data_IF_221679150341
#
_entry.id   IF_221679150341
#
_cell.length_a   1.000
_cell.length_b   1.000
_cell.length_c   1.000
_cell.angle_alpha   90.00
_cell.angle_beta   90.00
_cell.angle_gamma   90.00
#
_symmetry.space_group_name_H-M   'P 1'
#
loop_
_entity.id
_entity.type
_entity.pdbx_description
1 polymer ?
#
# COMPACT_ATOMS: atom_id res chain seq x y z
N UNK A 1 11.92 -0.66 -4.72
CA UNK A 1 10.44 -0.20 -4.25
C UNK A 1 11.29 0.75 -3.82
N UNK A 2 10.57 1.86 -4.01
CA UNK A 2 11.17 3.72 -4.17
C UNK A 2 10.17 3.86 -3.07
N UNK A 3 10.49 3.03 -2.16
CA UNK A 3 8.67 3.46 -1.14
C UNK A 3 8.86 4.87 -0.44
N UNK A 4 7.68 5.52 -1.29
CA UNK A 4 7.38 6.23 -0.54
C UNK A 4 6.54 6.31 0.75
N UNK A 5 7.10 7.07 1.82
CA UNK A 5 6.71 7.06 2.81
C UNK A 5 5.11 7.48 2.90
N UNK A 6 4.30 7.03 3.86
CA UNK A 6 2.98 7.10 4.05
C UNK A 6 2.48 8.60 3.94
N UNK A 7 3.45 9.23 4.47
CA UNK A 7 3.71 11.30 3.97
C UNK A 7 3.49 11.63 2.78
N UNK A 8 4.66 11.06 2.04
CA UNK A 8 4.52 11.81 0.82
C UNK A 8 3.37 10.66 -0.21
N UNK A 9 2.56 9.44 0.45
CA UNK A 9 1.87 8.74 -0.65
C UNK A 9 0.57 9.79 -0.22
N UNK A 10 0.08 10.32 1.10
CA UNK A 10 -0.75 11.39 1.97
C UNK A 10 -0.99 12.55 0.92
N UNK A 11 0.40 13.09 0.50
CA UNK A 11 0.90 14.61 -0.21
C UNK A 11 0.25 14.08 -1.76
N UNK A 12 0.81 13.33 -1.52
CA UNK A 12 0.33 12.56 -3.36
C UNK A 12 -1.82 12.80 -3.92
N UNK A 13 -1.93 11.73 -3.16
CA UNK A 13 -3.09 11.68 -2.47
C UNK A 13 -4.24 12.73 -2.04
N UNK A 14 -3.70 13.62 -1.52
CA UNK A 14 -4.42 14.72 -0.78
C UNK A 14 -5.19 14.14 0.33
N UNK A 15 -4.59 13.16 1.13
CA UNK A 15 -5.21 12.03 2.36
C UNK A 15 -4.34 12.73 3.50
N UNK A 16 -5.24 12.00 4.61
CA UNK A 16 -4.09 12.32 5.79
C UNK A 16 -3.22 10.87 6.01
N UNK A 17 -2.20 11.07 7.07
CA UNK A 17 -1.68 9.55 6.68
C UNK A 17 -2.06 8.51 7.27
N UNK A 18 -2.84 8.91 8.36
CA UNK A 18 -3.75 7.64 8.64
C UNK A 18 -4.46 7.15 8.48
N UNK A 19 -4.87 7.69 7.18
CA UNK A 19 -6.03 7.41 5.87
C UNK A 19 -5.15 6.25 5.12
N UNK A 20 -4.03 6.45 4.49
CA UNK A 20 -3.28 5.84 3.63
C UNK A 20 -3.13 4.40 4.76
N UNK A 21 -2.71 4.68 6.08
CA UNK A 21 -2.38 3.42 6.46
C UNK A 21 -3.73 2.39 6.84
N UNK A 22 -5.08 2.79 6.87
CA UNK A 22 -6.30 2.09 6.55
C UNK A 22 -6.03 1.55 5.29
N UNK A 23 -6.24 1.92 4.37
CA UNK A 23 -6.36 1.64 2.89
C UNK A 23 -4.80 0.91 2.67
N UNK A 24 -3.34 1.00 3.28
CA UNK A 24 -3.00 -0.49 3.06
C UNK A 24 -3.25 -1.65 3.74
N UNK A 25 -3.75 -1.37 5.35
CA UNK A 25 -4.52 -2.36 6.01
C UNK A 25 -5.39 -3.32 5.08
N UNK A 26 -6.65 -2.54 4.66
CA UNK A 26 -7.32 -2.84 3.77
C UNK A 26 -6.89 -3.93 2.70
N UNK A 27 -5.65 -3.38 2.09
CA UNK A 27 -5.44 -3.66 0.73
C UNK A 27 -4.15 -5.21 1.12
N UNK A 28 -3.24 -4.81 2.27
CA UNK A 28 -2.74 -6.07 2.99
C UNK A 28 -3.94 -7.50 3.05
N UNK A 29 -5.17 -6.78 4.11
CA UNK A 29 -6.11 -7.94 4.17
C UNK A 29 -6.39 -8.43 2.99
N UNK A 30 -7.17 -7.66 2.00
CA UNK A 30 -7.23 -8.39 0.73
C UNK A 30 -6.57 -9.31 -0.05
N UNK A 31 -4.96 -8.90 0.15
CA UNK A 31 -3.70 -9.64 -0.81
C UNK A 31 -3.49 -10.74 -0.03
N UNK A 32 -3.48 -11.29 1.06
CA UNK A 32 -3.36 -12.14 2.60
C UNK A 32 -1.87 -12.06 2.92
N UNK A 33 -1.52 -10.86 3.04
CA UNK A 33 -0.32 -10.03 3.00
C UNK A 33 -0.13 -9.60 4.72
N UNK A 34 0.48 -10.11 5.36
CA UNK A 34 1.38 -9.52 6.78
C UNK A 34 2.20 -8.33 6.45
N UNK A 35 2.75 -7.89 5.59
CA UNK A 35 3.84 -6.78 5.21
C UNK A 35 3.57 -6.04 4.26
N UNK A 36 3.80 -4.88 4.45
CA UNK A 36 4.01 -3.75 3.02
C UNK A 36 4.24 -4.43 1.83
N UNK A 37 5.41 -4.89 1.89
CA UNK A 37 6.72 -5.71 0.68
C UNK A 37 5.92 -6.79 0.24
N UNK A 38 5.35 -7.85 1.13
CA UNK A 38 4.54 -8.70 0.85
C UNK A 38 2.97 -8.43 0.03
N UNK A 39 2.33 -7.15 0.45
CA UNK A 39 1.49 -7.09 -0.38
C UNK A 39 1.93 -6.50 -1.31
N UNK A 40 2.91 -5.17 -2.12
CA UNK A 40 3.40 -4.85 -3.06
C UNK A 40 4.06 -5.90 -4.09
N UNK A 41 4.49 -7.43 -3.56
CA UNK A 41 4.79 -8.72 -4.30
C UNK A 41 3.20 -9.30 -4.45
N UNK A 42 2.83 -9.31 -3.40
CA UNK A 42 1.28 -9.99 -3.97
C UNK A 42 0.57 -9.41 -5.05
N UNK A 43 0.23 -8.29 -4.81
CA UNK A 43 -0.36 -7.18 -5.89
C UNK A 43 0.29 -7.07 -7.20
N UNK A 44 1.90 -7.50 -7.12
CA UNK A 44 2.59 -7.51 -8.45
C UNK A 44 2.12 -8.94 -9.16
N UNK A 45 2.13 -9.96 -8.28
CA UNK A 45 2.19 -11.30 -8.65
C UNK A 45 0.65 -11.52 -9.17
N UNK A 46 -0.46 -10.84 -8.90
CA UNK A 46 -1.76 -10.63 -9.23
C UNK A 46 -2.12 -9.91 -10.24
N UNK A 47 -1.30 -8.79 -11.08
CA UNK A 47 -1.55 -8.07 -11.91
C UNK A 47 -1.77 -6.82 -11.38
N UNK A 48 -2.00 -6.38 -10.27
CA UNK A 48 -2.77 -5.17 -9.85
C UNK A 48 -1.95 -4.19 -9.78
N UNK A 49 -0.81 -4.08 -9.86
CA UNK A 49 0.22 -3.54 -9.95
C UNK A 49 1.25 -3.60 -10.76
N UNK A 50 1.62 -2.77 -12.03
CA UNK A 50 2.69 -3.39 -13.17
C UNK A 50 4.36 -2.64 -11.95
#
# INVERSE_FOLDING_TARGET
AAGATNGAAAERLGVGPETVKSYLRSAMRKLGARTRTEAVAAARRTGWLP
#
